data_IF_259092111285
#
_entry.id   IF_259092111285
#
_cell.length_a   1.000
_cell.length_b   1.000
_cell.length_c   1.000
_cell.angle_alpha   90.00
_cell.angle_beta   90.00
_cell.angle_gamma   90.00
#
_symmetry.space_group_name_H-M   'P 1'
#
loop_
_entity.id
_entity.type
_entity.pdbx_description
1 polymer ?
#
# COMPACT_ATOMS: atom_id res chain seq x y z
N UNK A 1 -3.56 13.36 5.09
CA UNK A 1 -2.62 13.13 6.03
C UNK A 1 -1.67 12.14 5.68
N UNK A 2 -0.03 11.87 6.42
CA UNK A 2 0.33 10.54 5.75
C UNK A 2 -0.24 9.23 6.22
N UNK A 3 0.04 7.97 5.67
CA UNK A 3 -0.54 7.14 6.66
C UNK A 3 -0.33 6.48 7.61
N UNK A 4 1.42 6.85 7.98
CA UNK A 4 2.19 6.85 9.11
C UNK A 4 3.19 8.26 9.12
N UNK A 5 3.35 8.28 10.81
CA UNK A 5 4.65 9.50 10.90
C UNK A 5 5.66 8.98 10.40
N UNK A 6 6.63 10.71 10.26
CA UNK A 6 7.98 10.28 9.88
C UNK A 6 9.27 8.83 10.21
N UNK A 7 9.14 9.19 11.69
CA UNK A 7 9.84 7.71 12.61
C UNK A 7 9.15 7.00 12.81
N UNK A 8 7.90 6.28 12.35
CA UNK A 8 7.61 4.93 12.28
C UNK A 8 7.51 4.74 10.82
N UNK A 9 7.82 5.97 9.86
CA UNK A 9 8.28 4.93 7.97
C UNK A 9 9.52 4.66 8.30
N UNK A 10 10.30 5.57 9.01
CA UNK A 10 11.74 5.30 8.93
C UNK A 10 12.05 3.80 9.90
N UNK A 11 11.25 3.29 10.78
CA UNK A 11 11.15 2.29 11.66
C UNK A 11 10.83 1.06 10.64
N UNK A 12 9.65 1.42 10.33
CA UNK A 12 8.72 0.49 8.86
C UNK A 12 10.01 -0.31 7.97
N UNK A 13 10.69 0.64 7.42
CA UNK A 13 11.11 0.29 6.34
C UNK A 13 12.58 -0.45 6.59
N UNK A 14 13.05 0.16 8.28
CA UNK A 14 14.37 -0.92 8.59
C UNK A 14 13.76 -2.29 9.15
N UNK A 15 12.63 -2.41 9.80
CA UNK A 15 12.17 -3.89 10.13
C UNK A 15 11.84 -4.67 9.25
N UNK A 16 10.91 -4.01 8.04
CA UNK A 16 10.69 -5.14 6.85
C UNK A 16 11.66 -5.57 5.92
N UNK A 17 13.31 -4.60 5.82
CA UNK A 17 13.92 -5.15 4.75
C UNK A 17 15.52 -4.74 5.02
N UNK A 18 15.61 -3.77 6.37
CA UNK A 18 17.04 -3.20 6.67
C UNK A 18 17.61 -2.01 6.39
N UNK A 19 16.12 -1.51 5.46
CA UNK A 19 16.52 -0.12 4.62
C UNK A 19 16.56 1.08 5.98
N UNK A 20 17.37 2.13 4.51
CA UNK A 20 17.48 4.01 5.46
C UNK A 20 16.95 4.38 4.87
N UNK A 21 15.58 4.79 4.51
CA UNK A 21 14.70 5.63 3.87
C UNK A 21 14.76 6.93 4.27
N UNK A 22 15.09 7.83 3.74
CA UNK A 22 15.11 9.64 3.99
C UNK A 22 14.28 9.84 4.30
N UNK A 23 13.48 10.66 5.57
CA UNK A 23 12.54 11.58 5.69
C UNK A 23 11.87 12.23 4.58
N UNK A 24 12.15 12.81 3.09
CA UNK A 24 12.09 12.85 2.34
C UNK A 24 11.22 12.43 1.37
N UNK A 25 11.21 11.03 1.73
CA UNK A 25 10.78 10.01 0.86
C UNK A 25 8.98 9.48 1.26
N UNK A 26 8.70 10.45 2.53
CA UNK A 26 7.69 10.45 3.02
C UNK A 26 6.26 10.67 2.40
N UNK A 27 6.67 11.70 1.56
CA UNK A 27 5.41 12.01 0.59
C UNK A 27 5.12 11.28 -0.84
N UNK A 28 6.56 11.18 -1.47
CA UNK A 28 6.54 10.10 -2.26
C UNK A 28 5.78 8.28 -1.95
N UNK A 29 6.21 7.98 -0.86
CA UNK A 29 5.64 6.88 -0.81
C UNK A 29 4.06 6.99 0.07
N UNK A 30 3.94 8.13 0.59
CA UNK A 30 2.17 8.40 1.07
C UNK A 30 1.42 8.45 -0.40
N UNK A 31 1.93 8.95 -1.37
CA UNK A 31 1.24 9.59 -2.55
C UNK A 31 1.32 7.86 -3.31
N UNK A 32 2.19 7.12 -3.49
CA UNK A 32 2.53 6.20 -3.91
C UNK A 32 1.24 5.02 -3.32
N UNK A 33 1.11 4.77 -1.70
CA UNK A 33 0.37 4.07 -1.17
C UNK A 33 -1.46 4.24 -1.87
N UNK A 34 -1.41 5.54 -1.37
CA UNK A 34 -3.10 6.61 -2.14
C UNK A 34 -3.30 6.05 -3.51
N UNK A 35 -2.27 5.92 -4.50
CA UNK A 35 -2.57 5.81 -5.51
C UNK A 35 -3.07 4.29 -5.76
N UNK A 36 -1.92 3.32 -4.85
CA UNK A 36 -2.01 1.72 -5.38
C UNK A 36 -3.69 1.21 -4.70
N UNK A 37 -3.95 2.05 -3.64
CA UNK A 37 -4.93 1.58 -2.83
C UNK A 37 -6.48 1.76 -3.66
N UNK A 38 -6.17 3.34 -4.32
CA UNK A 38 -7.30 3.27 -5.02
C UNK A 38 -7.38 3.05 -6.48
N UNK A 39 -6.59 2.20 -6.94
CA UNK A 39 -6.51 1.32 -7.95
C UNK A 39 -7.21 0.14 -7.67
N UNK A 40 -6.85 -0.44 -6.35
CA UNK A 40 -7.22 -1.75 -6.03
C UNK A 40 -8.35 -1.80 -5.55
N UNK A 41 -8.90 -0.87 -5.08
CA UNK A 41 -10.20 -0.15 -4.79
C UNK A 41 -11.32 -0.28 -6.55
N UNK A 42 -10.68 0.85 -7.12
CA UNK A 42 -11.87 0.82 -8.32
C UNK A 42 -11.59 -0.06 -9.19
N UNK A 43 -10.95 -1.73 -9.22
CA UNK A 43 -10.84 -2.49 -10.22
C UNK A 43 -12.09 -3.03 -8.86
N UNK A 44 -12.15 -3.14 -7.76
CA UNK A 44 -12.78 -3.78 -6.79
C UNK A 44 -14.16 -3.40 -6.90
N UNK A 45 -13.90 -2.45 -7.49
CA UNK A 45 -15.65 -1.44 -7.97
C UNK A 45 -16.72 -2.66 -8.91
N UNK A 46 -15.32 -2.98 -10.06
CA UNK A 46 -15.77 -3.22 -11.05
C UNK A 46 -16.39 -5.04 -10.82
N UNK A 47 -15.80 -5.41 -10.20
CA UNK A 47 -15.58 -7.15 -9.81
C UNK A 47 -17.05 -7.08 -8.88
N UNK A 48 -17.43 -5.91 -8.03
CA UNK A 48 -18.80 -6.18 -7.08
C UNK A 48 -20.05 -5.63 -8.20
N UNK A 49 -19.85 -4.83 -9.33
CA UNK A 49 -20.60 -4.76 -9.85
C UNK A 49 -21.06 -5.58 -10.63
N UNK A 50 -19.98 -6.81 -11.36
CA UNK A 50 -20.19 -7.97 -12.20
C UNK A 50 -21.00 -8.69 -11.56
N UNK A 51 -20.89 -8.67 -10.09
CA UNK A 51 -21.42 -9.93 -8.98
C UNK A 51 -23.17 -9.03 -8.73
N UNK A 52 -23.38 -8.08 -9.25
CA UNK A 52 -24.42 -7.76 -8.84
C UNK A 52 -24.79 -6.92 -7.46
N UNK A 53 -23.36 -6.48 -6.68
CA UNK A 53 -23.44 -6.07 -5.58
C UNK A 53 -23.31 -4.29 -5.51
N UNK A 54 -23.67 -3.74 -4.60
CA UNK A 54 -23.71 -2.17 -4.53
C UNK A 54 -23.25 -1.90 -3.08
N UNK A 55 -21.77 -2.86 -3.01
CA UNK A 55 -20.87 -2.72 -1.97
C UNK A 55 -19.69 -3.39 -2.16
N UNK A 56 -18.62 -3.20 -1.92
CA UNK A 56 -17.34 -3.56 -2.47
C UNK A 56 -17.09 -4.43 -0.89
N UNK A 57 -16.59 -5.84 -1.11
CA UNK A 57 -16.45 -6.89 -0.32
C UNK A 57 -15.02 -7.16 -0.22
N UNK A 58 -14.44 -7.92 0.53
CA UNK A 58 -12.93 -8.07 0.78
C UNK A 58 -12.16 -8.82 -0.66
N UNK A 59 -13.27 -9.31 -0.92
CA UNK A 59 -12.68 -10.55 -2.41
C UNK A 59 -13.27 -10.07 -3.57
N UNK A 60 -13.60 -8.74 -3.85
CA UNK A 60 -13.58 -7.79 -4.81
C UNK A 60 -12.01 -7.61 -5.13
N UNK A 61 -11.05 -6.87 -3.95
CA UNK A 61 -10.32 -6.36 -3.91
C UNK A 61 -8.97 -7.56 -4.83
N UNK A 62 -8.42 -7.09 -6.06
CA UNK A 62 -7.63 -7.98 -6.89
C UNK A 62 -6.27 -8.35 -5.64
N UNK A 63 -6.49 -8.94 -4.56
CA UNK A 63 -5.33 -9.24 -3.92
C UNK A 63 -4.30 -10.89 -4.59
N UNK A 64 -3.53 -10.46 -5.37
CA UNK A 64 -2.75 -11.76 -5.65
C UNK A 64 -2.09 -12.16 -5.07
N UNK A 65 -1.78 -13.57 -4.65
CA UNK A 65 -0.80 -14.17 -3.96
C UNK A 65 0.25 -13.91 -3.54
N UNK A 66 0.78 -12.91 -4.08
CA UNK A 66 2.29 -12.09 -3.99
C UNK A 66 1.92 -11.19 -2.91
N UNK A 67 0.77 -10.33 -3.30
CA UNK A 67 0.42 -9.13 -2.03
C UNK A 67 0.16 -9.98 -0.92
N UNK A 68 -1.02 -10.92 -1.09
CA UNK A 68 -1.36 -11.43 0.28
C UNK A 68 -0.38 -11.90 1.31
N UNK A 69 0.83 -12.49 0.38
CA UNK A 69 2.04 -13.12 1.33
C UNK A 69 2.44 -11.86 1.87
N UNK A 70 2.52 -10.91 1.12
CA UNK A 70 3.60 -9.63 1.76
C UNK A 70 2.50 -8.76 3.29
N UNK A 71 0.90 -9.18 2.94
CA UNK A 71 -0.15 -8.78 3.97
C UNK A 71 0.38 -9.52 5.35
N UNK A 72 0.71 -10.86 5.06
CA UNK A 72 1.34 -12.08 5.82
C UNK A 72 2.01 -11.49 6.69
N UNK A 73 3.26 -10.98 6.06
CA UNK A 73 4.66 -10.50 6.71
C UNK A 73 4.44 -9.25 7.27
N UNK A 74 3.51 -8.68 6.57
CA UNK A 74 3.14 -7.04 7.53
C UNK A 74 2.26 -7.28 9.03
N UNK A 75 1.69 -8.61 8.73
CA UNK A 75 0.93 -9.17 9.88
C UNK A 75 1.78 -8.78 11.35
N UNK A 76 3.21 -9.73 10.64
CA UNK A 76 4.07 -10.40 11.49
C UNK A 76 5.32 -9.17 12.37
N UNK A 77 4.95 -7.80 11.39
CA UNK A 77 5.96 -6.81 12.31
C UNK A 77 5.26 -6.21 13.21
N UNK A 78 5.58 -5.66 14.48
CA UNK A 78 5.06 -5.03 15.71
C UNK A 78 4.79 -3.33 14.96
N UNK A 79 4.43 -3.56 13.99
CA UNK A 79 4.21 -2.21 13.03
C UNK A 79 2.51 -1.68 13.13
N UNK A 80 2.08 -0.62 12.79
CA UNK A 80 0.75 -0.43 12.48
C UNK A 80 0.26 0.57 11.25
N UNK A 81 -0.55 0.41 10.52
CA UNK A 81 -0.90 1.64 9.55
C UNK A 81 -2.04 2.07 9.99
N UNK A 82 -2.13 3.79 10.11
CA UNK A 82 -3.42 4.31 10.69
C UNK A 82 -4.54 4.21 9.08
N UNK A 83 -5.77 4.28 9.87
CA UNK A 83 -7.10 4.14 9.13
C UNK A 83 -7.08 5.43 8.62
N UNK A 84 -7.52 6.09 9.55
CA UNK A 84 -8.07 7.48 9.23
C UNK A 84 -7.20 8.27 7.98
N UNK A 85 -5.98 8.85 7.92
CA UNK A 85 -5.05 8.91 6.65
C UNK A 85 -5.32 8.03 5.45
N UNK A 86 -5.80 7.27 5.38
CA UNK A 86 -6.22 6.25 4.24
C UNK A 86 -7.87 6.33 3.76
N UNK A 87 -8.54 7.04 4.45
CA UNK A 87 -9.50 7.29 4.27
C UNK A 87 -9.89 8.32 3.96
N UNK A 88 -9.04 9.52 4.61
CA UNK A 88 -9.17 11.09 4.28
C UNK A 88 -8.67 11.24 2.70
N UNK A 89 -7.49 10.03 2.30
CA UNK A 89 -7.03 10.36 0.57
C UNK A 89 -8.16 9.64 0.00
N UNK A 90 -8.71 8.68 0.21
CA UNK A 90 -9.79 8.35 -0.73
C UNK A 90 -11.63 9.65 -0.61
N UNK A 91 -11.18 10.40 -0.10
CA UNK A 91 -12.56 11.01 0.06
C UNK A 91 -11.68 12.22 -0.82
N UNK A 92 -10.82 12.45 -1.28
CA UNK A 92 -9.76 13.36 -1.56
C UNK A 92 -9.99 13.17 -3.13
N UNK A 93 -10.51 11.69 -3.68
CA UNK A 93 -10.14 11.20 -5.01
C UNK A 93 -11.54 11.51 -5.33
N UNK A 94 -11.85 11.05 -6.71
CA UNK A 94 -13.11 10.95 -7.52
C UNK A 94 -14.05 10.40 -6.84
N UNK A 95 -14.58 10.65 -5.96
CA UNK A 95 -16.36 9.15 -5.71
C UNK A 95 -16.16 7.81 -6.75
N UNK A 96 -16.35 6.94 -5.84
CA UNK A 96 -16.09 5.95 -6.43
C UNK A 96 -17.65 5.68 -6.62
N UNK A 97 -18.60 6.10 -6.25
CA UNK A 97 -19.85 5.72 -6.63
C UNK A 97 -20.67 4.60 -5.91
N UNK A 98 -19.74 4.09 -4.78
CA UNK A 98 -20.04 2.52 -4.15
C UNK A 98 -19.60 2.93 -3.19
N UNK A 99 -19.95 2.07 -1.63
CA UNK A 99 -19.32 1.84 -0.88
C UNK A 99 -18.42 0.73 -0.44
N UNK A 100 -17.64 1.01 0.54
CA UNK A 100 -16.77 -0.27 0.74
C UNK A 100 -17.25 -1.11 1.74
N UNK A 101 -17.71 -2.49 1.95
CA UNK A 101 -18.03 -3.21 3.50
C UNK A 101 -17.49 -2.53 4.32
N UNK A 102 -18.18 -2.49 5.78
CA UNK A 102 -16.93 -2.42 7.15
C UNK A 102 -15.80 -2.94 7.15
N UNK A 103 -16.24 -4.32 7.12
CA UNK A 103 -14.75 -5.62 6.46
C UNK A 103 -13.62 -5.10 5.72
N UNK A 104 -14.31 -4.21 4.28
CA UNK A 104 -13.06 -3.86 3.63
C UNK A 104 -12.22 -2.66 4.24
N UNK A 105 -13.08 -1.72 4.78
CA UNK A 105 -12.58 -0.47 5.50
C UNK A 105 -11.15 -0.94 6.65
N UNK A 106 -11.88 -1.99 7.57
CA UNK A 106 -11.38 -2.19 8.19
C UNK A 106 -9.77 -2.91 7.68
N UNK A 107 -9.91 -3.83 6.82
CA UNK A 107 -8.26 -4.41 5.80
C UNK A 107 -7.52 -3.45 5.22
N UNK A 108 -7.82 -2.28 4.99
CA UNK A 108 -7.18 -1.02 4.20
C UNK A 108 -5.73 -0.78 4.20
N UNK A 109 -5.78 -0.68 6.10
CA UNK A 109 -4.61 -0.90 6.88
C UNK A 109 -3.25 -1.90 6.30
N UNK A 110 -4.21 -3.40 6.54
CA UNK A 110 -3.44 -4.45 6.63
C UNK A 110 -2.96 -4.52 5.12
N UNK A 111 -3.68 -3.95 4.01
CA UNK A 111 -3.47 -3.97 2.51
C UNK A 111 -2.13 -2.89 2.44
N UNK A 112 -2.25 -1.60 2.98
CA UNK A 112 -1.44 -1.11 2.77
C UNK A 112 0.34 -1.18 3.56
N UNK A 113 0.02 -1.83 4.96
CA UNK A 113 1.26 -2.42 5.21
C UNK A 113 1.75 -3.62 4.56
N UNK A 114 0.96 -4.19 3.65
CA UNK A 114 1.66 -5.51 2.56
C UNK A 114 2.38 -5.01 1.42
N UNK A 115 1.16 -3.73 0.65
CA UNK A 115 2.22 -2.79 -0.04
C UNK A 115 3.20 -2.65 -0.08
N UNK A 116 3.52 -1.47 1.63
CA UNK A 116 4.60 -1.36 1.73
C UNK A 116 5.53 -2.26 2.55
N UNK A 117 5.67 -3.40 2.65
CA UNK A 117 6.63 -4.21 2.78
C UNK A 117 6.64 -4.83 1.25
N UNK A 118 6.21 -5.17 0.47
CA UNK A 118 6.51 -5.16 -0.54
C UNK A 118 7.14 -4.42 -1.70
N UNK A 119 7.03 -3.07 -1.21
CA UNK A 119 7.70 -1.87 -1.93
C UNK A 119 9.17 -2.18 -1.08
N UNK A 120 9.57 -2.05 -0.03
CA UNK A 120 10.59 -2.55 0.63
C UNK A 120 11.58 -3.87 0.25
N UNK A 121 11.03 -4.75 0.30
CA UNK A 121 11.38 -6.09 -0.80
C UNK A 121 12.09 -5.74 -1.77
N UNK A 122 11.48 -4.84 -2.40
CA UNK A 122 11.45 -4.47 -3.98
C UNK A 122 12.77 -4.00 -4.20
N UNK A 123 13.05 -2.94 -3.13
CA UNK A 123 14.65 -2.58 -3.36
C UNK A 123 15.68 -3.22 -3.02
N UNK A 124 15.70 -3.98 -1.84
CA UNK A 124 16.61 -5.50 -1.57
C UNK A 124 16.61 -6.21 -2.47
N UNK A 125 15.36 -6.59 -3.57
CA UNK A 125 15.12 -7.56 -4.91
C UNK A 125 16.46 -6.88 -5.88
N UNK A 126 16.07 -5.61 -6.26
CA UNK A 126 16.95 -4.91 -7.07
C UNK A 126 18.33 -4.48 -7.15
N UNK A 127 18.13 -4.17 -6.06
CA UNK A 127 20.26 -3.30 -5.33
C UNK A 127 19.88 -4.18 -3.61
N UNK A 128 20.30 -5.02 -3.92
CA UNK A 128 20.95 -5.70 -2.71
C UNK A 128 21.89 -4.70 -1.24
N UNK A 129 22.91 -4.63 -2.11
CA UNK A 129 23.84 -3.75 -1.71
C UNK A 129 23.24 -2.27 -0.49
N UNK A 130 22.77 -1.92 -1.27
CA UNK A 130 22.21 -0.64 -1.18
C UNK A 130 21.12 -0.78 -0.29
N UNK A 131 21.81 0.19 1.20
CA UNK A 131 20.70 0.27 2.23
C UNK A 131 20.25 1.25 2.23
N UNK A 132 20.48 2.37 1.89
CA UNK A 132 19.72 4.13 1.36
C UNK A 132 18.93 4.10 -0.10
N UNK A 133 18.00 4.01 -0.67
CA UNK A 133 17.22 3.99 -2.05
C UNK A 133 17.15 5.37 -1.48
N UNK A 134 18.01 6.15 -3.06
CA UNK A 134 17.63 7.25 -3.53
C UNK A 134 16.38 7.31 -5.18
N UNK A 135 16.31 8.53 -5.42
CA UNK A 135 15.26 9.12 -6.22
C UNK A 135 14.97 7.94 -7.59
N UNK A 136 16.39 7.27 -7.49
CA UNK A 136 16.59 6.51 -8.99
C UNK A 136 15.77 5.39 -8.60
N UNK A 137 15.86 4.70 -7.27
CA UNK A 137 15.52 2.92 -6.84
C UNK A 137 14.12 3.25 -6.37
N UNK A 138 14.07 4.23 -6.09
CA UNK A 138 12.40 4.50 -6.34
C UNK A 138 11.34 4.74 -7.16
N UNK A 139 12.09 5.33 -8.84
CA UNK A 139 11.57 5.37 -9.62
C UNK A 139 11.36 3.96 -10.24
N UNK A 140 12.55 3.22 -10.25
CA UNK A 140 12.39 1.69 -10.69
C UNK A 140 11.46 1.30 -9.76
N UNK A 141 11.02 1.31 -8.72
CA UNK A 141 10.45 0.29 -7.57
C UNK A 141 9.17 0.82 -8.16
N UNK A 142 9.09 1.72 -8.59
CA UNK A 142 7.46 2.48 -8.63
C UNK A 142 7.22 1.98 -10.04
N UNK A 143 8.25 1.98 -10.76
CA UNK A 143 8.25 1.10 -12.19
C UNK A 143 7.32 -0.34 -12.01
N UNK A 144 8.32 -0.88 -11.31
CA UNK A 144 7.80 -2.44 -10.97
C UNK A 144 6.39 -2.49 -10.61
N UNK A 145 6.23 -1.63 -9.68
CA UNK A 145 4.74 -1.99 -9.48
C UNK A 145 3.55 -1.09 -10.51
N UNK A 146 3.93 -0.32 -11.41
CA UNK A 146 2.98 -0.02 -12.61
C UNK A 146 2.70 -1.57 -13.58
N UNK A 147 3.68 -2.00 -13.23
CA UNK A 147 3.80 -3.40 -14.10
C UNK A 147 2.42 -4.40 -13.69
N UNK A 148 2.14 -4.31 -12.44
CA UNK A 148 1.73 -5.44 -11.80
C UNK A 148 0.21 -5.00 -10.93
N UNK A 149 0.45 -3.90 -10.66
CA UNK A 149 -0.89 -3.29 -9.68
C UNK A 149 -1.36 -1.87 -10.50
#
# INVERSE_FOLDING_TARGET
>A
MPVMGTVKFQRFFRAAAGLQVDRNDLKRYTDFIDDKIYDLILIGKASAKANLRDVIEPWDLPITKGLQESIHRFEKLDEEIELQPLLDQLTARPPLDMALSEQTEQRLPLIAGGLSVALAHTFVTVEPDRKNPGTAEWNVAFDIFHLLL
#
